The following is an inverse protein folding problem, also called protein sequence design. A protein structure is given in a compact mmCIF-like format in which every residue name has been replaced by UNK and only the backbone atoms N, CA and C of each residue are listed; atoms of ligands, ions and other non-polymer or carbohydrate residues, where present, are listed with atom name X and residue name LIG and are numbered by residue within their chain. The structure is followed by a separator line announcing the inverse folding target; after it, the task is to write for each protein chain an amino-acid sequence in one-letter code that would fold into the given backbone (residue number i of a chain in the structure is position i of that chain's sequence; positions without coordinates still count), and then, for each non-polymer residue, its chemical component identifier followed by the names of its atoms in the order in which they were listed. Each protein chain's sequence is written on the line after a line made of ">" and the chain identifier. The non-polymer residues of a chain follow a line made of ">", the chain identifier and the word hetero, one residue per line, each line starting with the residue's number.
data_IF_653808275557
#
_entry.id   IF_653808275557
#
_cell.length_a   1.000
_cell.length_b   1.000
_cell.length_c   1.000
_cell.angle_alpha   90.00
_cell.angle_beta   90.00
_cell.angle_gamma   90.00
#
_symmetry.space_group_name_H-M   'P 1'
#
loop_
_entity.id
_entity.type
_entity.pdbx_description
1 polymer ?
#
# COMPACT_ATOMS: atom_id res chain seq x y z
N UNK A 1 24.67 20.29 -18.22
CA UNK A 1 24.20 21.36 -17.93
C UNK A 1 25.17 22.79 -17.72
N UNK A 2 26.00 23.70 -18.41
CA UNK A 2 26.51 24.84 -17.75
C UNK A 2 25.28 26.27 -17.78
N UNK A 3 25.91 26.98 -16.64
CA UNK A 3 24.68 28.15 -15.91
C UNK A 3 24.84 29.22 -17.34
N UNK A 4 25.50 29.57 -18.06
CA UNK A 4 24.86 30.26 -19.24
C UNK A 4 24.69 29.47 -20.36
N UNK A 5 24.76 28.19 -20.78
CA UNK A 5 23.48 27.65 -21.33
C UNK A 5 22.25 27.32 -20.53
N UNK A 6 21.91 27.25 -19.50
CA UNK A 6 20.81 27.38 -18.86
C UNK A 6 20.09 28.68 -18.96
N UNK A 7 20.80 29.64 -18.32
CA UNK A 7 20.17 31.15 -18.57
C UNK A 7 19.91 31.40 -19.84
N UNK A 8 20.44 30.37 -21.42
CA UNK A 8 20.36 30.78 -22.79
C UNK A 8 19.11 30.38 -22.88
N UNK A 9 18.54 28.98 -22.59
CA UNK A 9 17.48 28.04 -22.33
C UNK A 9 16.31 29.00 -22.06
N UNK A 10 16.88 29.55 -20.77
CA UNK A 10 15.37 29.88 -20.17
C UNK A 10 15.12 30.92 -21.06
N UNK A 11 15.89 32.03 -20.99
CA UNK A 11 15.99 33.10 -21.61
C UNK A 11 15.01 32.62 -23.92
N UNK A 12 15.52 31.71 -24.14
CA UNK A 12 15.04 31.05 -25.27
C UNK A 12 13.21 30.58 -24.88
N UNK A 13 13.04 29.84 -23.85
CA UNK A 13 11.77 29.45 -23.25
C UNK A 13 10.50 30.91 -22.87
N UNK A 14 11.42 31.45 -22.48
CA UNK A 14 10.54 32.90 -22.25
C UNK A 14 10.48 33.40 -23.84
N UNK A 15 10.91 33.58 -24.52
CA UNK A 15 10.83 34.39 -25.84
C UNK A 15 10.00 33.50 -27.01
N UNK A 16 10.37 32.21 -26.76
CA UNK A 16 9.49 31.72 -27.26
C UNK A 16 7.67 31.62 -26.86
N UNK A 17 7.40 32.02 -25.58
CA UNK A 17 6.44 31.53 -24.79
C UNK A 17 6.12 29.96 -24.93
N UNK A 18 6.82 29.22 -24.49
CA UNK A 18 6.84 27.60 -23.99
C UNK A 18 6.11 27.79 -22.90
N UNK A 19 5.23 26.56 -22.86
CA UNK A 19 4.30 25.87 -21.52
C UNK A 19 5.04 24.78 -21.16
N UNK A 20 5.88 24.44 -21.54
CA UNK A 20 6.73 23.00 -21.41
C UNK A 20 8.56 23.24 -21.01
N UNK A 21 8.92 23.12 -20.45
CA UNK A 21 10.33 23.11 -19.75
C UNK A 21 10.81 21.77 -19.48
N UNK A 22 11.38 21.02 -20.77
CA UNK A 22 12.01 19.77 -19.69
C UNK A 22 14.03 20.23 -19.23
N UNK A 23 14.26 19.66 -18.65
CA UNK A 23 15.57 19.99 -18.14
C UNK A 23 16.24 19.04 -17.25
N UNK A 24 15.89 17.58 -17.65
CA UNK A 24 15.71 16.54 -17.08
C UNK A 24 17.25 16.28 -17.28
N UNK A 25 18.00 15.08 -16.74
CA UNK A 25 19.28 14.51 -16.20
C UNK A 25 20.30 15.97 -17.26
N UNK A 26 20.04 16.92 -16.94
CA UNK A 26 20.90 17.90 -17.26
C UNK A 26 22.57 18.53 -16.47
N UNK A 27 22.44 17.40 -15.35
CA UNK A 27 22.90 17.56 -14.30
C UNK A 27 23.75 19.08 -13.62
N UNK A 28 22.67 19.42 -13.10
CA UNK A 28 22.58 20.47 -12.51
C UNK A 28 22.43 20.76 -11.34
N UNK A 29 23.23 21.34 -10.96
CA UNK A 29 23.44 21.70 -9.35
C UNK A 29 22.80 22.44 -8.81
N UNK A 30 21.89 23.88 -9.08
CA UNK A 30 21.21 24.51 -9.10
C UNK A 30 20.22 25.50 -10.13
N UNK A 31 19.24 25.89 -9.69
CA UNK A 31 18.34 26.81 -10.74
C UNK A 31 18.29 28.00 -10.73
N UNK A 32 18.28 29.07 -11.54
CA UNK A 32 18.69 30.06 -11.33
C UNK A 32 17.38 30.97 -10.82
N UNK A 33 17.36 31.91 -10.43
CA UNK A 33 15.73 32.80 -10.12
C UNK A 33 15.41 33.32 -11.26
N UNK A 34 15.72 33.38 -12.18
CA UNK A 34 15.28 33.95 -13.86
C UNK A 34 14.56 32.93 -14.19
N UNK A 35 14.53 31.58 -13.32
CA UNK A 35 13.17 30.59 -13.76
C UNK A 35 11.91 31.29 -13.68
N UNK A 36 11.59 32.14 -12.80
CA UNK A 36 10.23 32.34 -12.81
C UNK A 36 9.83 33.77 -13.38
N UNK A 37 10.74 33.91 -14.30
CA UNK A 37 10.27 35.01 -15.47
C UNK A 37 9.59 33.92 -16.39
N UNK A 38 9.21 32.24 -16.46
CA UNK A 38 8.65 31.60 -17.43
C UNK A 38 7.06 31.79 -16.91
N UNK A 39 6.45 33.02 -16.34
CA UNK A 39 5.23 32.75 -16.39
C UNK A 39 4.11 31.97 -16.89
N UNK A 40 4.36 31.76 -17.98
CA UNK A 40 3.16 31.07 -19.34
C UNK A 40 3.31 29.67 -18.91
N UNK A 41 4.14 28.71 -18.08
CA UNK A 41 5.05 27.55 -17.85
C UNK A 41 3.97 26.63 -17.43
N UNK A 42 3.60 25.68 -18.16
CA UNK A 42 2.53 24.59 -17.45
C UNK A 42 3.09 23.39 -16.96
N UNK A 43 4.45 23.00 -17.74
CA UNK A 43 4.99 21.63 -17.12
C UNK A 43 6.21 22.15 -17.20
N UNK A 44 7.26 22.20 -15.64
CA UNK A 44 8.79 21.99 -15.84
C UNK A 44 8.86 20.65 -15.41
N UNK A 45 10.29 20.06 -16.01
CA UNK A 45 10.65 18.80 -15.54
C UNK A 45 11.99 19.10 -15.49
N UNK A 46 12.69 19.49 -13.60
CA UNK A 46 14.16 18.91 -13.58
C UNK A 46 14.49 17.99 -12.74
N UNK A 47 13.81 16.78 -13.76
CA UNK A 47 14.16 14.95 -12.96
C UNK A 47 15.68 14.98 -13.09
N UNK A 48 16.05 14.29 -12.28
CA UNK A 48 17.21 13.28 -12.49
C UNK A 48 18.84 14.18 -12.34
N UNK A 49 18.47 15.59 -11.60
CA UNK A 49 19.68 16.38 -11.33
C UNK A 49 20.13 15.97 -9.97
N UNK A 50 20.77 17.58 -10.00
CA UNK A 50 21.75 17.14 -8.48
C UNK A 50 21.24 18.36 -7.77
N UNK A 51 19.94 19.25 -7.99
CA UNK A 51 19.55 20.40 -6.94
C UNK A 51 19.28 20.45 -5.42
N UNK A 52 20.23 21.08 -4.78
CA UNK A 52 19.80 20.88 -3.24
C UNK A 52 18.28 21.52 -2.53
N UNK A 53 18.34 22.37 -3.73
CA UNK A 53 17.28 23.90 -3.47
C UNK A 53 16.66 23.83 -4.35
N UNK A 54 14.87 24.41 -4.56
CA UNK A 54 14.57 24.56 -5.47
C UNK A 54 14.35 26.49 -4.99
N UNK A 55 14.61 27.32 -5.97
CA UNK A 55 15.02 28.99 -5.37
C UNK A 55 13.55 28.95 -5.66
N UNK A 56 13.24 30.70 -4.58
CA UNK A 56 11.98 31.10 -4.24
C UNK A 56 11.40 31.03 -5.58
N UNK A 57 11.45 31.82 -6.41
CA UNK A 57 10.97 32.45 -7.58
C UNK A 57 10.10 31.09 -8.64
N UNK A 58 10.57 29.98 -8.31
CA UNK A 58 9.62 29.15 -8.54
C UNK A 58 8.21 28.73 -8.64
N UNK A 59 8.00 29.91 -7.13
CA UNK A 59 6.71 29.80 -6.98
C UNK A 59 5.74 30.93 -7.64
N UNK A 60 6.89 31.75 -8.29
CA UNK A 60 6.05 32.85 -9.55
C UNK A 60 5.58 31.95 -10.47
N UNK A 61 5.85 30.68 -10.88
CA UNK A 61 5.26 29.64 -12.08
C UNK A 61 3.81 29.43 -11.50
N UNK A 62 2.78 30.66 -11.94
CA UNK A 62 1.52 30.34 -11.19
C UNK A 62 1.22 29.94 -12.35
N UNK A 63 0.97 29.47 -13.10
CA UNK A 63 0.39 28.24 -14.50
C UNK A 63 1.07 27.47 -14.14
N UNK A 64 1.94 26.93 -13.55
CA UNK A 64 2.14 25.23 -13.55
C UNK A 64 1.21 24.38 -13.12
N UNK A 65 0.74 23.48 -13.84
CA UNK A 65 -0.18 21.97 -13.47
C UNK A 65 1.03 20.69 -12.91
N UNK A 66 2.53 20.94 -13.50
CA UNK A 66 2.67 19.88 -13.32
C UNK A 66 4.73 20.30 -13.16
N UNK A 67 5.14 19.34 -11.93
CA UNK A 67 6.37 19.96 -11.30
C UNK A 67 7.08 18.77 -11.23
N UNK A 68 8.49 18.51 -11.55
CA UNK A 68 8.83 17.19 -11.46
C UNK A 68 10.08 17.33 -10.96
N UNK A 69 10.90 16.83 -10.15
CA UNK A 69 11.87 17.19 -9.45
C UNK A 69 12.35 16.26 -8.71
N UNK A 70 12.18 14.71 -9.23
CA UNK A 70 12.34 13.34 -8.62
C UNK A 70 14.39 13.32 -9.09
N UNK A 71 14.61 12.57 -7.98
CA UNK A 71 15.63 12.09 -8.42
C UNK A 71 16.40 13.33 -8.57
N UNK A 72 16.94 13.97 -7.50
CA UNK A 72 17.80 15.26 -6.95
C UNK A 72 17.99 14.94 -5.22
N UNK A 73 19.01 16.07 -4.62
CA UNK A 73 19.73 16.01 -3.33
C UNK A 73 18.48 17.12 -2.98
N UNK A 74 17.63 17.53 -3.18
CA UNK A 74 16.46 18.01 -2.51
C UNK A 74 16.32 18.53 -0.52
N UNK A 75 16.79 18.99 -0.06
CA UNK A 75 16.88 19.06 1.92
C UNK A 75 15.75 19.83 1.75
N UNK A 76 14.97 20.52 1.54
CA UNK A 76 13.78 21.32 2.28
C UNK A 76 13.17 21.59 0.19
N UNK A 77 11.66 21.93 0.65
CA UNK A 77 10.70 22.59 0.11
C UNK A 77 10.84 23.69 0.26
N UNK A 78 10.67 25.06 -0.55
CA UNK A 78 10.92 26.48 -0.47
C UNK A 78 9.09 26.31 -0.20
N UNK A 79 8.75 27.42 1.04
CA UNK A 79 7.51 27.83 1.19
C UNK A 79 6.43 28.27 0.01
N UNK A 80 7.04 28.76 -0.62
CA UNK A 80 6.72 29.63 -1.67
C UNK A 80 6.04 28.47 -3.01
N UNK A 81 6.42 27.31 -2.94
CA UNK A 81 5.97 26.04 -3.70
C UNK A 81 4.20 26.27 -3.53
N UNK A 82 3.84 26.81 -2.73
CA UNK A 82 2.53 27.27 -2.16
C UNK A 82 2.11 28.44 -2.62
N UNK A 83 2.47 29.04 -4.05
CA UNK A 83 1.97 30.05 -4.87
C UNK A 83 1.39 29.22 -5.66
N UNK A 84 1.82 28.07 -6.41
CA UNK A 84 1.56 27.05 -7.54
C UNK A 84 0.18 26.29 -7.58
N UNK A 85 -0.96 27.82 -7.00
CA UNK A 85 -2.28 27.40 -6.87
C UNK A 85 -2.89 26.12 -8.26
N UNK A 86 -2.15 26.53 -9.57
CA UNK A 86 -2.84 25.33 -10.44
C UNK A 86 -2.62 23.95 -10.37
N UNK A 87 -1.52 23.41 -9.67
CA UNK A 87 -0.71 22.73 -9.78
C UNK A 87 -1.56 21.16 -9.24
N UNK A 88 -1.51 20.45 -10.34
CA UNK A 88 -2.18 19.38 -10.03
C UNK A 88 -1.25 17.47 -9.80
N UNK A 89 0.11 17.82 -10.07
CA UNK A 89 0.68 16.85 -9.97
C UNK A 89 2.10 17.88 -9.40
N UNK A 90 2.51 17.09 -8.24
CA UNK A 90 3.99 17.33 -7.64
C UNK A 90 4.78 15.83 -7.77
N UNK A 91 5.87 15.95 -8.00
CA UNK A 91 6.42 14.98 -8.04
C UNK A 91 8.07 15.02 -7.39
N UNK A 92 8.45 14.37 -5.98
CA UNK A 92 9.30 14.73 -5.62
C UNK A 92 10.28 13.56 -4.93
N UNK A 93 9.55 12.28 -5.39
CA UNK A 93 10.48 11.25 -4.91
C UNK A 93 12.18 11.19 -5.31
N UNK A 94 12.69 10.31 -4.34
CA UNK A 94 14.13 10.03 -4.66
C UNK A 94 14.60 11.56 -4.15
N UNK A 95 14.51 12.17 -3.24
CA UNK A 95 14.80 12.99 -2.28
C UNK A 95 15.49 13.26 -0.96
N UNK A 96 15.91 13.81 -0.12
CA UNK A 96 16.43 14.13 0.97
C UNK A 96 15.90 14.64 1.88
N UNK A 97 14.40 15.24 1.65
CA UNK A 97 13.66 16.01 2.43
C UNK A 97 13.16 15.49 3.42
N UNK A 98 13.35 16.03 4.89
CA UNK A 98 12.87 15.71 5.80
C UNK A 98 11.35 16.37 6.55
N UNK A 99 10.86 17.38 5.83
CA UNK A 99 9.28 17.77 6.03
C UNK A 99 9.00 18.06 4.32
N UNK A 100 7.67 18.77 4.58
CA UNK A 100 7.12 19.40 3.66
C UNK A 100 6.31 20.36 4.59
N UNK A 101 6.36 22.13 3.88
CA UNK A 101 6.39 22.86 4.38
C UNK A 101 4.65 23.07 4.24
N UNK A 102 4.15 23.73 5.23
CA UNK A 102 2.37 23.62 5.18
C UNK A 102 1.87 24.65 4.25
N UNK A 103 2.40 25.35 3.77
CA UNK A 103 2.01 25.86 2.62
C UNK A 103 1.70 25.41 1.13
N UNK A 104 2.01 23.80 1.27
CA UNK A 104 1.68 22.88 0.54
C UNK A 104 -0.05 22.76 0.59
N UNK A 105 -0.27 23.08 1.41
CA UNK A 105 -1.93 22.50 1.82
C UNK A 105 -2.53 24.20 1.39
N UNK A 106 -2.65 24.93 0.14
CA UNK A 106 -2.90 25.88 -0.47
C UNK A 106 -2.98 25.40 -2.10
N UNK A 107 -2.37 24.18 -2.39
CA UNK A 107 -2.33 23.56 -3.23
C UNK A 107 -3.92 22.86 -3.72
N UNK A 108 -4.83 23.83 -3.57
CA UNK A 108 -6.59 23.13 -3.86
C UNK A 108 -6.50 21.91 -5.00
N UNK A 109 -6.01 22.01 -5.94
CA UNK A 109 -5.71 21.55 -7.78
C UNK A 109 -5.16 20.52 -7.43
N UNK A 110 -4.48 19.96 -6.51
CA UNK A 110 -3.78 18.90 -6.58
C UNK A 110 -4.44 17.79 -6.67
N UNK A 111 -4.19 16.66 -7.41
CA UNK A 111 -4.86 15.82 -7.45
C UNK A 111 -3.72 14.57 -7.60
N UNK A 112 -2.41 14.56 -7.36
CA UNK A 112 -1.12 13.67 -6.90
C UNK A 112 0.13 14.14 -6.54
N UNK A 113 0.43 13.81 -5.19
CA UNK A 113 1.84 14.29 -4.70
C UNK A 113 2.34 12.79 -4.61
N UNK A 114 3.23 13.00 -4.82
CA UNK A 114 4.67 11.76 -4.50
C UNK A 114 6.10 12.37 -4.05
N UNK A 115 5.91 11.83 -2.93
CA UNK A 115 7.36 12.29 -1.57
C UNK A 115 7.80 10.74 -1.54
N UNK A 116 7.50 9.94 -2.28
CA UNK A 116 8.37 8.28 -1.63
C UNK A 116 10.09 8.49 -2.28
N UNK A 117 10.78 7.75 -0.81
CA UNK A 117 11.91 7.59 -0.57
C UNK A 117 12.19 8.89 -0.74
N UNK A 118 11.87 9.31 0.57
CA UNK A 118 12.64 10.55 0.74
C UNK A 118 13.23 10.39 2.88
N UNK A 119 13.21 11.66 3.63
CA UNK A 119 13.37 11.13 4.82
C UNK A 119 12.37 11.94 6.01
N UNK A 120 11.20 11.99 5.65
CA UNK A 120 9.93 12.15 5.66
C UNK A 120 10.03 11.98 7.55
N UNK A 121 9.53 12.91 8.46
CA UNK A 121 9.38 11.92 9.66
C UNK A 121 7.97 12.80 10.18
N UNK A 122 6.86 13.54 9.69
CA UNK A 122 6.38 14.12 10.01
C UNK A 122 5.63 14.35 8.07
N UNK A 123 4.31 14.86 8.32
CA UNK A 123 2.97 15.48 7.72
C UNK A 123 2.55 16.33 8.35
N UNK A 124 2.63 18.11 7.77
CA UNK A 124 2.01 19.25 8.45
C UNK A 124 0.52 18.50 8.20
N UNK A 125 -0.19 19.43 9.28
CA UNK A 125 -2.02 19.25 9.33
C UNK A 125 -2.38 19.59 8.15
N UNK A 126 -2.07 20.67 7.82
CA UNK A 126 -2.42 21.62 6.40
C UNK A 126 -2.43 20.03 4.92
N UNK A 127 -1.98 19.19 4.76
CA UNK A 127 -1.86 18.05 3.80
C UNK A 127 -3.32 17.78 3.73
N UNK A 128 -4.20 17.66 4.70
CA UNK A 128 -5.79 17.44 4.84
C UNK A 128 -6.48 18.48 4.02
N UNK A 129 -5.94 20.09 3.40
CA UNK A 129 -6.41 20.89 2.93
C UNK A 129 -6.15 20.44 1.42
N UNK A 130 -5.75 19.51 0.88
CA UNK A 130 -5.60 18.68 -0.39
C UNK A 130 -6.87 17.96 -0.68
N UNK A 131 -7.82 18.27 -0.79
CA UNK A 131 -9.06 18.02 -1.09
C UNK A 131 -9.04 17.45 -2.21
N UNK A 132 -8.71 17.87 -3.30
CA UNK A 132 -8.30 17.30 -4.79
C UNK A 132 -7.54 15.97 -4.68
N UNK A 133 -6.96 15.70 -4.28
CA UNK A 133 -5.67 14.70 -3.69
C UNK A 133 -6.72 13.09 -4.02
N UNK A 134 -6.04 12.60 -5.15
CA UNK A 134 -6.24 11.28 -5.53
C UNK A 134 -5.33 10.05 -5.58
N UNK A 135 -4.42 10.73 -5.61
CA UNK A 135 -2.79 9.55 -5.35
C UNK A 135 -2.29 10.22 -4.27
N UNK A 136 -2.01 10.14 -3.24
CA UNK A 136 -0.67 9.70 -2.52
C UNK A 136 0.24 8.90 -2.28
N UNK A 137 1.47 9.31 -2.37
CA UNK A 137 2.56 7.92 -2.38
C UNK A 137 3.57 9.39 -1.26
N UNK A 138 4.31 8.32 -0.34
CA UNK A 138 4.59 8.34 0.69
C UNK A 138 5.03 7.67 1.23
N UNK A 139 5.62 6.40 0.41
CA UNK A 139 6.58 4.93 0.61
C UNK A 139 7.82 5.52 1.11
N UNK A 140 8.67 4.18 1.44
CA UNK A 140 10.22 4.94 1.98
C UNK A 140 10.29 6.10 2.47
N UNK A 141 9.74 6.33 3.87
CA UNK A 141 10.24 7.38 4.54
C UNK A 141 10.14 6.97 5.80
N UNK A 142 10.36 8.18 7.03
CA UNK A 142 10.36 7.97 8.41
C UNK A 142 9.14 8.11 9.01
N UNK A 143 8.21 8.25 8.61
CA UNK A 143 6.60 8.58 9.34
C UNK A 143 6.45 7.82 10.49
N UNK A 144 6.46 8.15 11.50
CA UNK A 144 6.09 7.72 12.53
C UNK A 144 4.14 7.73 12.90
N UNK A 145 4.00 8.65 12.53
CA UNK A 145 2.45 9.13 12.70
C UNK A 145 2.21 9.49 11.49
N UNK A 146 0.40 9.74 11.22
CA UNK A 146 -0.30 10.55 10.27
C UNK A 146 -1.05 11.39 10.88
N UNK A 147 -1.12 12.63 10.92
CA UNK A 147 -2.15 14.14 11.18
C UNK A 147 -3.41 13.11 11.34
N UNK A 148 -4.06 13.83 12.09
CA UNK A 148 -5.95 13.65 11.91
C UNK A 148 -6.56 14.51 10.69
N UNK A 149 -6.03 14.98 10.46
CA UNK A 149 -6.32 15.78 9.17
C UNK A 149 -6.18 15.07 7.47
N UNK A 150 -5.46 14.03 7.51
CA UNK A 150 -5.45 13.15 6.56
C UNK A 150 -7.07 12.31 6.50
N UNK A 151 -7.67 12.40 7.44
CA UNK A 151 -9.03 11.93 6.97
C UNK A 151 -9.84 12.89 6.13
N UNK A 152 -9.27 14.20 5.61
CA UNK A 152 -10.26 15.21 5.42
C UNK A 152 -9.87 15.29 3.69
N UNK A 153 -8.65 14.23 3.24
CA UNK A 153 -8.44 13.86 1.49
C UNK A 153 -9.51 12.72 1.32
N UNK A 154 -10.76 13.22 1.52
CA UNK A 154 -11.91 12.53 1.02
C UNK A 154 -12.18 12.31 -0.64
N UNK A 155 -11.51 12.83 -1.64
CA UNK A 155 -10.91 12.15 -2.72
C UNK A 155 -9.96 11.23 -2.60
N UNK A 156 -9.34 10.86 -1.90
CA UNK A 156 -8.17 9.79 -2.08
C UNK A 156 -8.54 8.68 -2.77
N UNK A 157 -7.86 7.83 -3.53
CA UNK A 157 -8.41 6.68 -3.87
C UNK A 157 -7.48 5.76 -4.00
N UNK A 158 -6.01 6.06 -3.68
CA UNK A 158 -4.37 5.19 -3.63
C UNK A 158 -4.16 5.69 -2.71
N UNK A 159 -3.70 5.32 -1.63
CA UNK A 159 -2.61 5.81 -0.38
C UNK A 159 -1.51 5.15 0.14
N UNK A 160 -0.24 5.25 -0.34
CA UNK A 160 0.79 4.74 -0.30
C UNK A 160 2.02 4.95 0.49
N UNK A 161 2.17 4.05 1.78
CA UNK A 161 2.49 4.25 3.38
C UNK A 161 3.50 3.41 3.59
N UNK A 162 3.48 2.02 2.70
CA UNK A 162 4.65 1.11 3.17
C UNK A 162 6.20 1.99 3.37
N UNK A 163 6.71 1.03 4.12
CA UNK A 163 7.97 1.33 4.52
C UNK A 163 8.24 2.68 5.10
N UNK A 164 7.11 2.38 5.98
CA UNK A 164 7.41 3.77 7.09
C UNK A 164 7.74 3.11 8.66
N UNK A 165 7.66 4.26 9.58
CA UNK A 165 7.76 3.69 10.99
C UNK A 165 6.14 4.07 11.63
N UNK A 166 5.68 3.66 10.88
CA UNK A 166 3.85 4.13 11.52
C UNK A 166 3.63 3.22 12.80
N UNK A 167 3.37 3.34 13.75
CA UNK A 167 3.28 2.86 14.98
C UNK A 167 1.27 2.97 15.31
N UNK A 168 0.66 3.60 14.47
CA UNK A 168 -0.81 3.73 14.80
C UNK A 168 -1.24 4.46 13.56
N UNK A 169 -2.70 4.21 13.43
CA UNK A 169 -3.50 4.78 12.03
C UNK A 169 -4.25 6.16 13.19
N UNK A 170 -5.08 7.27 12.82
CA UNK A 170 -5.82 8.44 13.28
C UNK A 170 -7.03 7.46 12.94
N UNK A 171 -8.20 7.37 14.06
CA UNK A 171 -9.61 7.15 13.67
C UNK A 171 -9.97 7.87 12.09
N UNK A 172 -9.46 9.30 11.94
CA UNK A 172 -9.94 9.95 11.20
C UNK A 172 -9.57 8.74 9.47
N UNK A 173 -8.89 7.88 9.65
CA UNK A 173 -8.53 7.06 8.31
C UNK A 173 -10.21 6.74 7.86
N UNK A 174 -11.18 6.47 8.65
CA UNK A 174 -12.08 5.89 8.21
C UNK A 174 -13.40 7.05 7.41
N UNK A 175 -12.63 8.26 7.56
CA UNK A 175 -13.60 9.51 6.73
C UNK A 175 -13.27 8.63 4.48
N UNK A 176 -12.01 8.09 5.10
CA UNK A 176 -11.41 8.14 3.62
C UNK A 176 -12.50 7.12 2.54
N UNK A 177 -13.78 7.42 2.56
CA UNK A 177 -14.46 6.29 2.17
C UNK A 177 -14.40 5.86 1.13
N UNK A 178 -13.87 7.14 -0.06
CA UNK A 178 -13.39 6.54 -1.54
C UNK A 178 -12.10 6.07 -1.64
N UNK A 179 -11.41 5.18 -0.49
CA UNK A 179 -10.36 4.51 -0.56
C UNK A 179 -10.47 3.40 -2.04
N UNK A 180 -9.49 3.03 -2.43
CA UNK A 180 -9.57 1.63 -3.71
C UNK A 180 -8.58 1.21 -2.67
N UNK A 181 -7.25 1.62 -2.49
CA UNK A 181 -6.13 1.00 -2.42
C UNK A 181 -5.19 1.75 -1.08
N UNK A 182 -4.95 1.14 0.08
CA UNK A 182 -4.11 0.61 1.45
C UNK A 182 -2.95 0.31 1.40
N UNK A 183 -1.56 0.73 1.26
CA UNK A 183 -0.76 0.57 1.04
C UNK A 183 0.24 0.47 2.92
N UNK A 184 0.05 -0.57 3.32
CA UNK A 184 0.73 0.12 4.71
C UNK A 184 1.78 -1.27 5.25
N UNK A 185 2.29 -2.07 3.86
CA UNK A 185 3.72 -3.06 4.47
C UNK A 185 4.38 -2.20 5.08
N UNK A 186 5.40 -3.18 5.58
CA UNK A 186 6.81 -2.98 6.19
C UNK A 186 6.27 -1.52 7.06
N UNK A 187 5.68 -1.32 7.90
CA UNK A 187 5.39 -0.57 9.29
C UNK A 187 5.97 -1.08 10.52
N UNK A 188 4.94 -0.28 11.47
CA UNK A 188 5.18 -0.93 13.18
C UNK A 188 3.84 -0.94 13.99
N UNK A 189 2.52 -1.04 13.34
CA UNK A 189 1.51 -1.05 13.39
C UNK A 189 1.26 -2.22 14.34
N UNK A 190 0.51 -1.98 15.71
CA UNK A 190 0.56 -2.81 16.63
C UNK A 190 -1.47 -3.22 16.45
N UNK A 191 -2.18 -2.10 15.99
CA UNK A 191 -3.70 -2.55 16.26
C UNK A 191 -3.63 -1.60 14.78
N UNK A 192 -5.33 -1.74 14.30
CA UNK A 192 -6.07 -0.79 13.35
C UNK A 192 -7.02 -0.08 14.13
N UNK A 193 -7.17 0.77 13.61
CA UNK A 193 -8.50 1.29 14.18
C UNK A 193 -9.88 0.85 13.88
N UNK A 194 -10.87 0.84 15.07
CA UNK A 194 -11.82 0.38 14.55
C UNK A 194 -12.91 1.06 12.91
N UNK A 195 -12.31 2.31 13.28
CA UNK A 195 -12.99 3.19 11.61
C UNK A 195 -12.10 2.46 10.20
N UNK A 196 -11.36 1.50 10.40
CA UNK A 196 -10.91 1.10 9.03
C UNK A 196 -12.32 0.30 8.39
N UNK A 197 -13.26 0.02 9.30
CA UNK A 197 -14.33 -0.99 9.02
C UNK A 197 -14.94 -0.55 8.60
N UNK A 198 -15.15 1.62 7.96
CA UNK A 198 -15.46 2.15 6.61
C UNK A 198 -15.20 2.49 5.55
N UNK A 199 -14.06 1.55 5.63
CA UNK A 199 -13.56 1.85 3.90
C UNK A 199 -14.52 0.84 3.25
N UNK A 200 -15.66 1.00 2.74
CA UNK A 200 -16.31 0.19 2.15
C UNK A 200 -16.10 0.15 0.60
N UNK A 201 -15.36 1.07 -0.04
CA UNK A 201 -14.52 0.92 -1.57
C UNK A 201 -13.11 0.19 -1.59
N UNK A 202 -12.86 0.34 -0.49
CA UNK A 202 -11.51 -0.37 -0.86
C UNK A 202 -11.33 -1.83 -1.12
N UNK A 203 -10.91 -1.88 -2.20
CA UNK A 203 -10.39 -3.46 -3.10
C UNK A 203 -9.07 -3.76 -2.38
N UNK A 204 -8.29 -3.16 -2.27
CA UNK A 204 -7.01 -3.84 -1.47
C UNK A 204 -6.77 -3.22 -0.21
N UNK A 205 -5.74 -4.38 0.78
CA UNK A 205 -5.68 -3.75 2.21
C UNK A 205 -3.97 -4.29 2.04
N UNK A 206 -3.01 -3.65 2.05
CA UNK A 206 -1.41 -4.38 2.69
C UNK A 206 -1.19 -4.34 4.02
N UNK A 207 -1.08 -4.86 4.62
CA UNK A 207 -0.77 -4.84 6.29
C UNK A 207 0.96 -6.05 6.36
N UNK A 208 1.65 -6.06 5.36
CA UNK A 208 2.59 -7.33 5.59
C UNK A 208 3.47 -6.45 6.46
N UNK A 209 4.20 -7.23 7.30
CA UNK A 209 5.35 -6.97 7.72
C UNK A 209 5.32 -5.88 9.04
N UNK A 210 3.90 -5.95 9.52
CA UNK A 210 3.70 -5.31 11.15
C UNK A 210 3.89 -5.98 11.94
N UNK A 211 3.47 -5.30 13.01
CA UNK A 211 3.51 -5.91 14.52
C UNK A 211 1.93 -6.53 15.09
N UNK A 212 0.82 -6.61 14.24
CA UNK A 212 -0.65 -7.01 14.50
C UNK A 212 -0.44 -7.96 15.08
N UNK A 213 -1.28 -8.11 16.34
CA UNK A 213 -1.28 -9.22 17.38
C UNK A 213 -2.89 -9.76 17.33
N UNK A 214 -3.72 -8.83 16.71
CA UNK A 214 -4.84 -8.98 16.10
C UNK A 214 -5.99 -7.96 14.76
N UNK A 215 -6.70 -8.04 14.38
CA UNK A 215 -7.64 -7.03 13.59
C UNK A 215 -9.21 -7.11 14.78
N UNK A 216 -9.57 -5.57 14.14
CA UNK A 216 -11.01 -5.30 14.86
C UNK A 216 -11.96 -6.30 14.19
N UNK A 217 -12.74 -6.51 15.04
CA UNK A 217 -14.05 -6.54 14.50
C UNK A 217 -14.79 -5.81 13.26
N UNK A 218 -14.76 -4.62 12.91
CA UNK A 218 -15.15 -4.10 12.14
C UNK A 218 -14.08 -4.15 10.74
N UNK A 219 -13.53 -4.85 11.47
CA UNK A 219 -12.45 -5.32 9.64
C UNK A 219 -13.52 -6.01 8.57
N UNK A 220 -14.92 -6.59 9.60
CA UNK A 220 -16.03 -7.32 8.53
C UNK A 220 -16.66 -5.97 7.60
N UNK A 221 -16.44 -4.74 8.36
CA UNK A 221 -17.20 -4.07 7.41
C UNK A 221 -16.81 -3.02 6.35
N UNK A 222 -15.75 -3.83 5.55
CA UNK A 222 -14.55 -3.95 4.22
C UNK A 222 -15.03 -4.23 3.44
N UNK A 223 -16.63 -4.09 2.66
CA UNK A 223 -17.57 -4.55 1.84
C UNK A 223 -16.84 -5.11 0.24
N UNK A 224 -15.99 -3.81 -0.10
CA UNK A 224 -15.89 -4.06 -1.71
C UNK A 224 -14.33 -5.27 -1.41
N UNK A 225 -13.27 -5.38 -0.27
CA UNK A 225 -12.50 -6.12 -0.30
C UNK A 225 -12.06 -7.20 -1.09
N UNK A 226 -11.14 -6.79 -2.01
CA UNK A 226 -11.06 -8.27 -2.50
C UNK A 226 -9.56 -9.07 -2.44
N UNK A 227 -8.55 -8.24 -1.93
CA UNK A 227 -7.02 -8.77 -1.82
C UNK A 227 -7.18 -8.10 -0.22
N UNK A 228 -6.72 -9.04 0.93
CA UNK A 228 -6.23 -8.88 2.22
C UNK A 228 -4.61 -9.75 2.48
N UNK A 229 -3.80 -8.68 2.54
CA UNK A 229 -2.56 -9.25 2.95
C UNK A 229 -1.88 -8.66 4.26
N UNK A 230 -1.95 -10.04 5.38
CA UNK A 230 -1.60 -9.79 6.76
C UNK A 230 -0.29 -10.84 6.85
N UNK A 231 0.59 -11.11 6.09
CA UNK A 231 1.89 -11.81 5.96
C UNK A 231 2.64 -11.17 7.14
N UNK A 232 3.71 -12.03 8.16
CA UNK A 232 4.72 -11.46 8.65
C UNK A 232 4.09 -10.44 9.64
N UNK A 233 3.02 -10.87 10.25
CA UNK A 233 2.86 -10.09 11.70
C UNK A 233 2.90 -11.30 12.54
N UNK A 234 2.21 -10.97 13.86
CA UNK A 234 1.87 -11.59 15.13
C UNK A 234 0.37 -11.90 15.72
N UNK A 235 -0.03 -12.25 14.50
CA UNK A 235 -1.70 -12.23 14.68
C UNK A 235 -1.61 -13.67 15.66
N UNK A 236 -2.34 -13.85 15.97
CA UNK A 236 -3.00 -15.33 17.05
C UNK A 236 -4.69 -15.79 16.31
N UNK A 237 -5.33 -14.63 16.11
CA UNK A 237 -6.63 -15.42 15.47
C UNK A 237 -6.76 -14.56 14.61
N UNK A 238 -8.14 -14.57 13.69
CA UNK A 238 -8.80 -13.76 12.98
C UNK A 238 -10.27 -13.54 13.64
N UNK A 239 -10.94 -12.92 13.77
CA UNK A 239 -11.90 -11.93 14.51
C UNK A 239 -13.30 -12.92 13.08
N UNK A 240 -14.25 -13.47 14.04
CA UNK A 240 -15.37 -13.98 12.98
C UNK A 240 -15.84 -13.32 11.85
N UNK A 241 -15.49 -11.87 12.05
CA UNK A 241 -15.93 -10.83 11.07
C UNK A 241 -15.25 -11.02 9.81
N UNK A 242 -14.07 -11.65 10.07
CA UNK A 242 -13.69 -11.91 8.71
C UNK A 242 -14.79 -12.74 7.49
N UNK A 243 -15.05 -13.30 8.18
CA UNK A 243 -16.41 -13.98 7.16
C UNK A 243 -17.25 -13.48 6.74
N UNK A 244 -17.33 -12.36 7.15
CA UNK A 244 -18.39 -10.83 6.20
C UNK A 244 -17.53 -10.62 4.84
N UNK A 245 -16.58 -10.47 4.82
CA UNK A 245 -16.43 -10.27 3.61
C UNK A 245 -16.25 -11.04 1.96
N UNK A 246 -17.29 -11.19 2.28
CA UNK A 246 -17.72 -11.91 0.61
C UNK A 246 -17.31 -11.69 -0.64
N UNK A 247 -16.81 -10.92 -0.81
CA UNK A 247 -16.33 -10.63 -1.83
C UNK A 247 -14.31 -10.99 -1.91
N UNK A 248 -14.26 -11.60 -1.07
CA UNK A 248 -12.58 -11.48 -1.08
C UNK A 248 -11.91 -12.61 -1.97
N UNK A 249 -10.80 -12.39 -2.63
CA UNK A 249 -10.81 -13.23 -3.89
C UNK A 249 -9.91 -14.00 -3.20
N UNK A 250 -8.59 -12.96 -2.58
CA UNK A 250 -7.26 -13.56 -2.28
C UNK A 250 -7.30 -12.98 -0.64
N UNK A 251 -6.90 -14.30 0.79
CA UNK A 251 -6.38 -13.74 1.97
C UNK A 251 -4.96 -14.17 2.39
N UNK A 252 -4.43 -13.79 2.80
CA UNK A 252 -2.56 -13.76 2.83
C UNK A 252 -2.21 -13.55 4.31
N UNK A 253 -2.02 -14.64 5.44
CA UNK A 253 -1.87 -14.57 6.31
C UNK A 253 -0.45 -15.33 6.81
N UNK A 254 0.29 -15.44 5.71
CA UNK A 254 1.60 -16.13 5.95
C UNK A 254 2.23 -15.68 7.33
N UNK A 255 2.95 -16.84 7.59
CA UNK A 255 4.16 -16.04 8.71
C UNK A 255 3.43 -15.20 10.46
N UNK A 256 2.26 -15.74 10.42
CA UNK A 256 1.64 -15.47 12.01
C UNK A 256 1.69 -16.30 12.75
N UNK A 257 1.24 -16.71 14.38
CA UNK A 257 0.65 -17.16 15.45
C UNK A 257 -0.63 -17.68 15.59
N UNK A 258 -1.12 -17.48 14.13
CA UNK A 258 -2.40 -18.25 14.03
C UNK A 258 -2.63 -19.86 14.44
N UNK A 259 -3.52 -20.37 15.84
CA UNK A 259 -3.94 -21.24 16.39
C UNK A 259 -5.10 -22.31 15.68
N UNK A 260 -5.88 -21.20 15.04
CA UNK A 260 -6.93 -21.84 14.42
C UNK A 260 -7.21 -20.61 13.68
N UNK A 261 -8.55 -21.02 12.56
CA UNK A 261 -9.43 -19.90 11.71
C UNK A 261 -10.57 -20.22 12.57
N UNK A 262 -11.61 -19.12 12.59
CA UNK A 262 -13.14 -19.13 12.34
C UNK A 262 -14.11 -20.15 11.90
N UNK A 263 -15.03 -20.50 12.28
CA UNK A 263 -15.59 -21.48 11.39
C UNK A 263 -15.94 -20.31 9.85
N UNK A 264 -16.63 -19.09 9.97
CA UNK A 264 -17.09 -18.37 9.60
C UNK A 264 -16.22 -17.47 7.96
N UNK A 265 -14.52 -18.39 8.32
CA UNK A 265 -13.98 -18.38 7.03
C UNK A 265 -14.89 -19.20 5.62
N UNK A 266 -15.71 -19.95 6.24
CA UNK A 266 -16.25 -20.88 4.92
C UNK A 266 -17.04 -19.75 4.28
N UNK A 267 -17.44 -18.55 4.47
CA UNK A 267 -18.66 -17.82 4.25
C UNK A 267 -17.69 -17.17 2.71
N UNK A 268 -16.67 -17.02 2.71
CA UNK A 268 -15.59 -16.55 1.52
C UNK A 268 -15.94 -17.11 0.45
N UNK A 269 -16.67 -18.19 -0.19
CA UNK A 269 -17.15 -18.74 -1.23
C UNK A 269 -16.56 -18.00 -2.23
N UNK A 270 -15.92 -16.45 -2.59
CA UNK A 270 -15.40 -16.29 -3.65
C UNK A 270 -13.38 -16.42 -3.65
N UNK A 271 -13.33 -16.87 -2.57
CA UNK A 271 -12.19 -17.08 -2.04
C UNK A 271 -11.46 -18.24 -3.14
N UNK A 272 -10.55 -17.83 -3.68
CA UNK A 272 -9.49 -18.53 -4.78
C UNK A 272 -8.01 -18.58 -4.45
N UNK A 273 -7.29 -17.82 -3.36
CA UNK A 273 -6.11 -18.11 -3.26
C UNK A 273 -6.66 -17.39 -0.95
N UNK A 274 -5.66 -19.02 -0.53
CA UNK A 274 -5.74 -18.87 0.65
C UNK A 274 -4.48 -19.45 1.01
N UNK A 275 -3.36 -18.20 2.05
CA UNK A 275 -2.04 -19.10 2.55
C UNK A 275 -1.93 -18.82 3.73
N UNK A 276 -1.81 -19.87 4.57
CA UNK A 276 -1.69 -19.88 5.96
C UNK A 276 -0.36 -20.58 6.23
N UNK A 277 0.91 -20.41 5.45
CA UNK A 277 1.75 -21.13 5.85
C UNK A 277 2.67 -20.45 6.71
N UNK A 278 3.24 -21.34 7.68
CA UNK A 278 4.40 -20.81 9.11
C UNK A 278 3.72 -19.75 10.24
N UNK A 279 2.51 -20.89 10.10
CA UNK A 279 1.45 -20.52 11.40
C UNK A 279 1.60 -21.96 12.36
N UNK A 280 0.75 -21.60 13.12
CA UNK A 280 0.59 -23.19 14.65
C UNK A 280 -0.98 -23.41 14.68
N UNK A 281 -1.19 -23.44 13.21
CA UNK A 281 -2.84 -24.16 13.16
C UNK A 281 -2.56 -25.99 13.43
N UNK A 282 -3.23 -25.98 14.33
CA UNK A 282 -3.73 -27.47 14.57
C UNK A 282 -4.43 -28.49 13.81
N UNK A 283 -5.42 -27.81 13.22
CA UNK A 283 -6.93 -28.21 12.81
C UNK A 283 -7.63 -27.17 11.84
N UNK A 284 -8.11 -27.60 10.36
CA UNK A 284 -8.96 -26.01 10.15
C UNK A 284 -10.42 -27.10 10.44
N UNK A 285 -11.37 -25.96 10.74
CA UNK A 285 -12.73 -25.68 10.51
C UNK A 285 -13.37 -26.81 9.51
N UNK A 286 -14.71 -27.10 10.15
CA UNK A 286 -15.89 -27.88 9.37
C UNK A 286 -16.32 -26.52 7.98
N UNK A 287 -15.95 -25.53 8.29
CA UNK A 287 -16.44 -24.45 7.05
C UNK A 287 -15.37 -24.42 6.10
N UNK A 288 -14.54 -25.29 6.26
CA UNK A 288 -13.33 -25.01 5.07
C UNK A 288 -14.30 -25.58 3.49
N UNK A 289 -14.77 -26.62 3.85
CA UNK A 289 -15.43 -27.15 2.68
C UNK A 289 -16.66 -26.47 1.74
N UNK A 290 -17.10 -25.18 2.45
CA UNK A 290 -17.62 -24.30 1.38
C UNK A 290 -16.79 -23.51 0.32
N UNK A 291 -15.60 -23.48 0.50
CA UNK A 291 -14.39 -22.49 -0.57
C UNK A 291 -14.47 -23.37 -1.53
N UNK A 292 -15.38 -23.54 -2.36
CA UNK A 292 -15.60 -24.97 -3.32
C UNK A 292 -15.13 -23.61 -4.80
N UNK A 293 -14.39 -22.47 -4.70
CA UNK A 293 -13.80 -21.76 -5.44
C UNK A 293 -12.31 -21.71 -5.38
N UNK A 294 -11.79 -22.46 -4.35
CA UNK A 294 -10.04 -22.24 -4.04
C UNK A 294 -9.47 -22.91 -4.87
N UNK A 295 -8.50 -22.19 -5.53
CA UNK A 295 -7.60 -22.60 -6.40
C UNK A 295 -6.52 -23.58 -5.96
N UNK A 296 -6.07 -22.61 -4.78
CA UNK A 296 -4.66 -22.27 -4.39
C UNK A 296 -4.90 -22.49 -2.37
N UNK A 297 -3.98 -23.32 -1.83
CA UNK A 297 -4.37 -23.48 -0.56
C UNK A 297 -2.95 -23.88 0.18
N UNK A 298 -2.36 -23.13 1.09
CA UNK A 298 -0.63 -23.60 1.83
C UNK A 298 -1.23 -23.36 3.01
N UNK A 299 -0.88 -24.92 3.36
CA UNK A 299 -1.00 -24.84 5.14
C UNK A 299 0.67 -25.21 5.54
N UNK A 300 1.74 -24.98 4.53
CA UNK A 300 3.33 -25.84 4.89
C UNK A 300 3.77 -24.89 6.01
N UNK A 301 4.23 -25.48 6.99
CA UNK A 301 4.54 -25.48 8.01
C UNK A 301 3.83 -24.81 9.21
N UNK A 302 3.03 -25.80 9.42
CA UNK A 302 1.84 -25.39 10.83
C UNK A 302 2.15 -26.97 11.33
N UNK A 303 0.99 -27.00 12.24
CA UNK A 303 1.53 -28.06 13.46
C UNK A 303 0.28 -29.06 13.36
N UNK A 304 -0.03 -29.21 12.04
CA UNK A 304 -1.45 -30.32 11.44
C UNK A 304 -1.41 -31.94 11.67
N UNK A 305 -1.92 -32.15 13.16
CA UNK A 305 -1.68 -33.91 12.79
C UNK A 305 -2.64 -34.51 11.88
N UNK A 306 -3.86 -34.21 11.78
CA UNK A 306 -4.76 -35.00 11.00
C UNK A 306 -5.27 -34.14 10.15
N UNK A 307 -5.88 -34.08 9.01
CA UNK A 307 -6.52 -33.32 7.65
C UNK A 307 -8.06 -33.98 7.55
N UNK A 308 -9.12 -33.00 8.16
CA UNK A 308 -10.30 -33.31 7.90
C UNK A 308 -10.72 -33.49 6.02
N UNK A 309 -11.60 -34.67 6.09
CA UNK A 309 -11.81 -34.95 5.09
C UNK A 309 -12.82 -33.70 4.60
N UNK A 310 -13.71 -32.59 5.25
CA UNK A 310 -14.20 -31.52 4.62
C UNK A 310 -13.08 -30.92 3.63
N UNK A 311 -12.04 -30.84 3.56
CA UNK A 311 -10.62 -30.25 2.44
C UNK A 311 -11.22 -31.26 1.12
N UNK A 312 -11.85 -32.33 1.70
CA UNK A 312 -11.89 -32.97 -0.22
C UNK A 312 -13.14 -32.40 -0.89
N UNK A 313 -13.52 -31.20 -0.18
CA UNK A 313 -14.77 -30.74 -0.62
C UNK A 313 -14.54 -29.66 -1.58
N UNK A 314 -13.21 -28.94 -1.57
CA UNK A 314 -12.42 -27.84 -2.44
C UNK A 314 -12.12 -28.92 -3.88
N UNK A 315 -13.32 -29.32 -4.49
CA UNK A 315 -13.33 -29.78 -5.67
C UNK A 315 -12.27 -28.74 -6.53
N UNK A 316 -12.46 -27.53 -6.85
CA UNK A 316 -11.69 -26.72 -7.93
C UNK A 316 -10.32 -26.57 -7.48
N UNK A 317 -9.77 -27.20 -6.03
CA UNK A 317 -8.67 -26.99 -5.77
C UNK A 317 -7.21 -28.07 -6.24
N UNK A 318 -6.00 -26.58 -7.46
CA UNK A 318 -4.77 -26.99 -7.78
C UNK A 318 -4.11 -27.23 -7.29
N UNK A 319 -3.61 -26.44 -6.11
CA UNK A 319 -2.53 -26.41 -5.99
C UNK A 319 -2.96 -27.27 -4.26
N UNK A 320 -2.48 -27.56 -3.50
CA UNK A 320 -2.44 -27.88 -1.85
C UNK A 320 -0.70 -27.79 -1.45
N UNK A 321 -0.04 -26.93 -0.31
CA UNK A 321 0.62 -27.31 0.14
C UNK A 321 0.65 -27.80 1.69
N UNK A 322 1.18 -28.93 1.75
CA UNK A 322 1.00 -29.16 3.50
C UNK A 322 1.97 -30.06 4.13
N UNK A 323 3.35 -29.15 3.14
CA UNK A 323 4.76 -29.86 3.49
C UNK A 323 5.37 -29.12 5.11
N UNK A 324 5.95 -29.70 5.97
CA UNK A 324 6.18 -29.16 7.47
C UNK A 324 5.14 -29.43 8.24
N UNK A 325 4.40 -30.46 8.36
CA UNK A 325 3.44 -30.40 9.16
C UNK A 325 3.52 -32.31 10.30
N UNK A 326 2.61 -32.25 10.69
CA UNK A 326 3.12 -33.30 11.71
C UNK A 326 1.62 -34.56 11.61
N UNK A 327 1.21 -34.55 10.02
CA UNK A 327 -0.15 -35.23 9.39
C UNK A 327 0.95 -36.89 9.34
N UNK A 328 0.05 -38.12 10.25
CA UNK A 328 -0.11 -39.33 10.00
C UNK A 328 -0.09 -40.02 9.02
N UNK A 329 -1.87 -39.04 8.45
CA UNK A 329 -2.35 -40.33 7.08
C UNK A 329 -3.14 -39.08 6.65
N UNK A 330 -3.45 -39.62 5.24
CA UNK A 330 -4.31 -38.29 4.35
C UNK A 330 -5.99 -38.75 4.52
N UNK A 331 -6.80 -37.96 4.42
CA UNK A 331 -8.11 -38.95 4.62
C UNK A 331 -8.59 -39.49 3.10
N UNK A 332 -9.15 -40.93 3.26
CA UNK A 332 -9.47 -41.59 2.06
C UNK A 332 -9.75 -41.03 1.02
N UNK A 333 -11.12 -40.00 1.33
CA UNK A 333 -11.29 -38.81 0.22
C UNK A 333 -10.86 -37.60 -0.61
N UNK A 334 -9.74 -38.29 -0.61
CA UNK A 334 -8.35 -36.93 -0.92
C UNK A 334 -8.99 -37.33 -2.98
N UNK A 335 -9.16 -38.20 -3.13
CA UNK A 335 -9.57 -38.78 -4.51
C UNK A 335 -10.56 -37.68 -5.18
N UNK A 336 -11.14 -37.24 -4.11
CA UNK A 336 -12.43 -36.32 -4.39
C UNK A 336 -11.73 -35.26 -5.23
N UNK A 337 -10.30 -34.50 -4.91
CA UNK A 337 -9.98 -33.52 -5.28
C UNK A 337 -8.97 -33.94 -6.96
N UNK A 338 -10.19 -33.76 -7.55
CA UNK A 338 -9.97 -34.47 -9.48
C UNK A 338 -9.23 -33.35 -9.86
N UNK A 339 -9.22 -32.16 -9.58
CA UNK A 339 -8.83 -30.62 -10.01
C UNK A 339 -6.92 -30.81 -9.49
N UNK A 340 -6.72 -31.47 -8.66
CA UNK A 340 -5.72 -31.16 -8.00
C UNK A 340 -4.33 -31.45 -8.60
N UNK A 341 -3.58 -30.51 -8.86
CA UNK A 341 -2.10 -30.72 -9.70
C UNK A 341 -0.81 -31.02 -9.31
N UNK A 342 -0.96 -30.33 -8.40
CA UNK A 342 0.44 -30.27 -7.52
C UNK A 342 -0.26 -30.48 -5.87
N UNK A 343 0.95 -31.76 -5.16
CA UNK A 343 0.52 -32.17 -3.30
C UNK A 343 1.77 -31.81 -2.88
N UNK A 344 2.15 -31.08 -2.10
CA UNK A 344 3.52 -31.33 -1.29
C UNK A 344 2.76 -31.92 0.02
N UNK A 345 3.86 -33.00 0.15
CA UNK A 345 3.62 -33.82 2.00
C UNK A 345 5.15 -33.94 2.66
N UNK A 346 5.83 -33.34 1.86
CA UNK A 346 7.20 -33.90 2.51
C UNK A 346 7.22 -32.92 3.92
N UNK A 347 8.60 -33.43 4.81
CA UNK A 347 8.48 -33.32 6.30
C UNK A 347 7.14 -33.57 6.80
N UNK A 348 6.76 -34.77 6.84
CA UNK A 348 5.39 -35.10 7.36
C UNK A 348 5.88 -36.70 8.38
N UNK A 349 4.25 -37.02 8.68
CA UNK A 349 4.64 -38.47 9.53
C UNK A 349 4.11 -39.62 9.16
N UNK A 350 3.64 -39.17 7.31
CA UNK A 350 2.92 -40.16 6.79
C UNK A 350 3.34 -41.67 6.81
N UNK A 351 2.37 -42.50 6.95
CA UNK A 351 2.80 -44.15 6.93
C UNK A 351 2.97 -44.10 5.67
N UNK A 352 1.78 -43.85 4.72
CA UNK A 352 1.02 -44.60 3.71
C UNK A 352 0.39 -43.33 2.99
N UNK A 353 -0.22 -43.46 1.96
CA UNK A 353 -1.38 -42.76 1.07
C UNK A 353 -2.18 -43.40 0.84
N UNK A 354 -3.77 -42.83 0.99
CA UNK A 354 -4.60 -42.98 0.69
C UNK A 354 -5.09 -44.09 -0.49
N UNK A 355 -5.57 -45.04 -0.85
CA UNK A 355 -5.82 -45.78 -1.98
C UNK A 355 -6.41 -45.14 -2.85
#
# INVERSE_FOLDING_TARGET
>A
MNQDQLSALIGKARSDGSDTLDLAKEDLEFLPPEIGSLVDLVELDLSGNRLTALPPEVGDLTGLTRLNVRNNQLTVLAPEIGRLVNLKGLFLQENQLTELPPQLGSLKQLGRLNSSNNHLTRLPPEIGNLTSLTWLYLADNQLAELPAEIGDLISLKDCYLQGNRLESLPSAIGNLTGLRELQLDNNQLDRLPPEIGSLTNLNVLYLRGNKLTGLPPEIGGLAGLTWLYLGGNALTALPSEIGSLTTLSGLYVENNQLTGLPSEIGNLIKLVWLYLEGNQLSELPAGVQHLTNLIQLSLRNNVLTELSGDICGLTALVFLDLAGNKLASLPPEMGNLTALNELHLNDNQLRSLPS
#
